data_IF_770802834947
#
_entry.id   IF_770802834947
#
_cell.length_a   1.000
_cell.length_b   1.000
_cell.length_c   1.000
_cell.angle_alpha   90.00
_cell.angle_beta   90.00
_cell.angle_gamma   90.00
#
_symmetry.space_group_name_H-M   'P 1'
#
loop_
_entity.id
_entity.type
_entity.pdbx_description
1 polymer ?
#
# COMPACT_ATOMS: atom_id res chain seq x y z
N UNK A 1 -4.68 -14.65 2.69
CA UNK A 1 -6.04 -14.54 2.97
C UNK A 1 -6.23 -13.70 3.93
N UNK A 2 -6.97 -13.01 4.14
CA UNK A 2 -7.35 -11.38 5.31
C UNK A 2 -8.34 -12.80 6.15
N UNK A 3 -7.83 -12.73 7.66
CA UNK A 3 -7.78 -12.90 8.83
C UNK A 3 -8.52 -12.17 9.69
N UNK A 4 -9.42 -12.11 10.57
CA UNK A 4 -10.15 -11.32 11.14
C UNK A 4 -9.64 -11.16 12.74
N UNK A 5 -8.93 -11.96 12.87
CA UNK A 5 -7.93 -12.16 14.41
C UNK A 5 -6.72 -12.46 14.44
N UNK A 6 -6.18 -11.54 14.71
CA UNK A 6 -4.26 -12.04 14.96
C UNK A 6 -3.89 -13.50 15.52
N UNK A 7 -2.96 -13.98 15.12
CA UNK A 7 -2.36 -15.48 15.81
C UNK A 7 -2.92 -15.85 17.53
N UNK A 8 -2.95 -14.71 18.14
CA UNK A 8 -2.67 -15.21 19.74
C UNK A 8 -4.61 -14.87 19.72
N UNK A 9 -5.40 -15.12 18.49
CA UNK A 9 -6.93 -14.77 19.12
C UNK A 9 -7.62 -13.35 19.15
N UNK A 10 -6.78 -12.06 19.37
CA UNK A 10 -7.11 -11.05 19.58
C UNK A 10 -8.01 -10.53 18.42
N UNK A 11 -8.66 -9.60 18.70
CA UNK A 11 -8.79 -8.62 17.32
C UNK A 11 -8.09 -7.74 16.69
N UNK A 12 -8.10 -7.59 15.08
CA UNK A 12 -7.11 -6.57 15.05
C UNK A 12 -7.80 -5.05 15.81
N UNK A 13 -6.72 -4.04 15.68
CA UNK A 13 -7.14 -2.80 16.36
C UNK A 13 -8.00 -1.94 14.67
N UNK A 14 -8.80 -1.17 15.53
CA UNK A 14 -10.19 -0.46 14.40
C UNK A 14 -8.99 -0.12 13.57
N UNK A 15 -9.42 0.42 11.90
CA UNK A 15 -8.29 1.64 11.31
C UNK A 15 -8.34 2.79 11.82
N UNK A 16 -7.59 3.43 12.01
CA UNK A 16 -7.32 5.16 12.22
C UNK A 16 -8.43 5.75 11.96
N UNK A 17 -8.97 6.47 12.06
CA UNK A 17 -9.75 8.15 11.55
C UNK A 17 -8.94 8.77 10.67
N UNK A 18 -8.29 9.07 10.73
CA UNK A 18 -6.98 9.83 10.18
C UNK A 18 -6.58 9.10 8.94
N UNK A 19 -6.34 7.65 8.87
CA UNK A 19 -6.11 6.68 7.37
C UNK A 19 -7.82 6.70 6.72
N UNK A 20 -8.36 6.54 7.40
CA UNK A 20 -9.89 6.42 7.00
C UNK A 20 -10.10 7.94 6.00
N UNK A 21 -9.89 9.51 6.35
CA UNK A 21 -10.00 10.25 5.70
C UNK A 21 -9.16 10.38 4.54
N UNK A 22 -8.41 9.64 4.60
CA UNK A 22 -7.38 9.64 3.57
C UNK A 22 -7.90 8.30 2.36
N UNK A 23 -8.15 7.64 3.07
CA UNK A 23 -9.25 6.80 1.72
C UNK A 23 -10.51 7.37 1.24
N UNK A 24 -11.26 8.35 2.04
CA UNK A 24 -12.62 8.95 1.98
C UNK A 24 -12.46 9.95 0.54
N UNK A 25 -11.27 10.69 0.81
CA UNK A 25 -10.32 11.48 -0.08
C UNK A 25 -10.41 11.54 -1.52
N UNK A 26 -9.68 10.00 -1.73
CA UNK A 26 -8.88 10.29 -3.02
C UNK A 26 -9.16 8.59 -3.36
N UNK A 27 -10.06 7.58 -2.87
CA UNK A 27 -10.90 6.24 -3.54
C UNK A 27 -11.86 6.52 -4.42
N UNK A 28 -12.42 7.79 -4.74
CA UNK A 28 -13.42 7.71 -5.42
C UNK A 28 -14.86 6.83 -5.53
N UNK A 29 -14.95 6.48 -3.99
CA UNK A 29 -15.95 5.26 -3.55
C UNK A 29 -16.55 5.65 -2.20
N UNK A 30 -17.78 5.35 -1.76
CA UNK A 30 -18.75 5.16 -0.82
C UNK A 30 -18.19 4.65 -0.31
N UNK A 31 -17.93 2.95 -0.70
CA UNK A 31 -17.31 1.67 0.71
C UNK A 31 -16.44 2.33 1.18
N UNK A 32 -16.31 1.86 2.49
CA UNK A 32 -14.96 2.02 3.90
C UNK A 32 -14.37 1.09 3.18
N UNK A 33 -13.21 1.01 3.29
CA UNK A 33 -11.81 -0.01 3.58
C UNK A 33 -12.29 -0.97 4.67
N UNK A 34 -12.61 -2.30 4.84
CA UNK A 34 -12.35 -3.13 6.00
C UNK A 34 -11.02 -3.77 6.34
N UNK A 35 -9.97 -3.73 5.63
CA UNK A 35 -8.51 -3.85 5.41
C UNK A 35 -7.68 -2.79 5.46
N UNK A 36 -6.50 -2.71 6.44
CA UNK A 36 -5.34 -2.10 6.93
C UNK A 36 -3.99 -2.90 6.85
N UNK A 37 -3.33 -3.42 5.81
CA UNK A 37 -1.68 -3.51 5.79
C UNK A 37 -0.92 -2.54 5.93
N UNK A 38 -0.37 -2.99 7.52
CA UNK A 38 1.10 -2.41 7.37
C UNK A 38 2.00 -2.83 7.16
N UNK A 39 2.63 -2.52 6.10
CA UNK A 39 4.31 -2.84 5.80
C UNK A 39 5.10 -1.84 6.31
N UNK A 40 6.72 -2.43 7.16
CA UNK A 40 7.59 -1.29 7.20
C UNK A 40 8.99 -2.10 6.54
N UNK A 41 9.78 -1.36 5.68
CA UNK A 41 10.71 -1.46 4.93
C UNK A 41 11.98 -0.64 5.86
N UNK A 42 13.19 -1.49 5.65
CA UNK A 42 14.22 -1.47 6.98
C UNK A 42 15.58 -0.77 5.38
N UNK A 43 16.37 -0.53 5.65
CA UNK A 43 17.77 -0.26 4.51
C UNK A 43 17.91 -0.80 3.57
N UNK A 44 17.60 -1.96 3.35
CA UNK A 44 18.01 -3.29 2.44
C UNK A 44 16.36 -3.23 2.19
N UNK A 45 15.29 -3.22 1.97
CA UNK A 45 14.12 -3.74 2.54
C UNK A 45 13.52 -3.66 0.86
N UNK A 46 13.14 -4.35 0.35
CA UNK A 46 12.23 -4.42 -1.01
C UNK A 46 11.41 -5.62 -1.47
N UNK A 47 10.60 -5.15 -2.36
CA UNK A 47 8.95 -6.05 -2.41
C UNK A 47 8.97 -6.29 -3.89
N UNK A 48 9.16 -7.24 -4.41
CA UNK A 48 9.34 -7.53 -5.72
C UNK A 48 8.06 -7.26 -6.59
N UNK A 49 7.40 -7.19 -7.67
CA UNK A 49 6.41 -7.32 -8.64
C UNK A 49 5.27 -7.86 -8.10
N UNK A 50 4.41 -7.87 -7.87
CA UNK A 50 3.29 -8.37 -7.44
C UNK A 50 2.04 -7.77 -8.07
N UNK A 51 0.89 -8.41 -7.39
CA UNK A 51 -0.48 -7.86 -7.88
C UNK A 51 -1.39 -8.11 -6.41
N UNK A 52 -2.22 -7.03 -6.24
CA UNK A 52 -3.36 -6.81 -4.74
C UNK A 52 -4.44 -7.78 -5.52
N UNK A 53 -4.76 -9.05 -5.38
CA UNK A 53 -5.81 -10.29 -5.91
C UNK A 53 -6.48 -11.08 -5.06
N UNK A 54 -5.87 -10.58 -4.02
CA UNK A 54 -6.77 -11.62 -2.58
C UNK A 54 -8.38 -10.88 -2.14
N UNK A 55 -8.43 -9.72 -2.61
CA UNK A 55 -9.81 -9.57 -2.39
C UNK A 55 -10.80 -9.92 -2.86
N UNK A 56 -12.07 -9.96 -2.46
CA UNK A 56 -13.10 -10.96 -2.96
C UNK A 56 -14.05 -10.18 -4.62
N UNK A 57 -13.97 -8.87 -4.09
CA UNK A 57 -14.48 -7.70 -5.13
C UNK A 57 -12.87 -7.14 -5.66
N UNK A 58 -12.47 -7.20 -7.20
CA UNK A 58 -11.93 -6.38 -7.65
C UNK A 58 -11.78 -5.00 -8.44
N UNK A 59 -13.04 -4.42 -8.29
CA UNK A 59 -13.78 -3.65 -8.88
C UNK A 59 -13.03 -2.39 -7.52
N UNK A 60 -12.41 -2.88 -6.38
CA UNK A 60 -12.34 -1.78 -5.36
C UNK A 60 -11.05 -0.97 -5.91
N UNK A 61 -10.71 0.16 -5.01
CA UNK A 61 -9.26 0.49 -5.11
C UNK A 61 -8.75 0.01 -4.32
N UNK A 62 -7.29 0.01 -4.59
CA UNK A 62 -6.17 -0.01 -3.29
C UNK A 62 -5.76 1.33 -2.94
N UNK A 63 -5.63 1.52 -1.88
CA UNK A 63 -5.05 3.02 -1.80
C UNK A 63 -3.42 2.76 -0.34
N UNK A 64 -2.58 3.18 -1.50
CA UNK A 64 -1.43 2.98 -0.72
C UNK A 64 -1.20 4.26 -0.06
N UNK A 65 -0.71 4.55 1.06
CA UNK A 65 0.14 5.73 1.62
C UNK A 65 1.28 5.76 2.35
N UNK A 66 2.20 6.10 1.64
CA UNK A 66 3.85 6.43 1.86
C UNK A 66 4.42 7.09 3.10
N UNK A 67 5.24 6.73 4.07
CA UNK A 67 5.47 7.41 5.23
C UNK A 67 6.69 7.53 5.47
N UNK A 68 7.52 8.09 5.64
CA UNK A 68 9.29 8.08 6.32
C UNK A 68 10.26 8.21 4.81
N UNK A 69 10.82 7.10 4.57
CA UNK A 69 12.15 7.33 4.01
C UNK A 69 11.34 7.27 2.24
N UNK A 70 11.62 7.81 1.28
CA UNK A 70 11.52 7.88 -0.10
C UNK A 70 11.35 6.29 -0.50
N UNK A 71 10.55 5.71 -1.70
CA UNK A 71 10.88 4.39 -1.97
C UNK A 71 10.68 5.02 -3.20
N UNK A 72 11.29 3.74 -4.09
CA UNK A 72 11.09 3.52 -5.83
C UNK A 72 9.79 2.84 -5.66
N UNK A 73 8.93 3.14 -6.27
CA UNK A 73 8.00 2.24 -6.59
C UNK A 73 8.19 2.01 -7.76
N UNK A 74 7.82 0.98 -8.46
CA UNK A 74 7.67 0.32 -9.95
C UNK A 74 6.37 0.07 -9.79
N UNK A 75 5.82 0.28 -11.03
CA UNK A 75 4.13 0.16 -11.61
C UNK A 75 4.29 -0.59 -13.09
N UNK A 76 4.06 -1.42 -12.94
CA UNK A 76 3.17 -1.81 -14.67
C UNK A 76 2.46 -1.89 -15.34
N UNK A 77 2.03 -3.07 -16.47
CA UNK A 77 1.08 -3.64 -17.31
C UNK A 77 0.32 -4.61 -16.28
N UNK A 78 -0.94 -5.11 -16.07
CA UNK A 78 -2.01 -5.98 -15.91
C UNK A 78 -1.09 -7.62 -16.13
N UNK A 79 -0.43 -7.44 -17.52
CA UNK A 79 0.66 -8.53 -17.28
C UNK A 79 1.91 -8.89 -17.47
N UNK A 80 1.91 -10.08 -16.89
CA UNK A 80 3.39 -10.57 -16.60
C UNK A 80 4.03 -10.19 -17.62
N UNK A 81 5.50 -9.38 -17.39
CA UNK A 81 6.60 -9.15 -18.87
C UNK A 81 6.35 -7.53 -19.35
N UNK A 82 5.15 -7.26 -19.07
CA UNK A 82 4.81 -6.24 -19.73
C UNK A 82 6.09 -5.01 -19.10
N UNK A 83 6.08 -3.77 -20.16
CA UNK A 83 6.58 -2.56 -19.35
C UNK A 83 6.01 -2.09 -18.10
N UNK A 84 7.28 -1.55 -17.56
CA UNK A 84 7.54 -0.78 -16.10
C UNK A 84 7.59 0.50 -15.87
N UNK A 85 7.01 1.43 -15.12
CA UNK A 85 7.47 2.41 -14.57
C UNK A 85 7.78 2.77 -12.99
N UNK A 86 8.65 3.61 -13.00
CA UNK A 86 9.20 4.13 -11.50
C UNK A 86 8.68 5.53 -11.20
N UNK A 87 8.74 5.43 -9.95
CA UNK A 87 8.14 6.86 -8.99
C UNK A 87 8.75 6.09 -8.08
N UNK A 88 9.33 7.47 -7.68
CA UNK A 88 9.65 8.15 -6.35
C UNK A 88 8.43 8.92 -5.45
N UNK A 89 8.09 7.63 -4.67
CA UNK A 89 6.80 8.10 -3.60
C UNK A 89 7.84 8.72 -2.42
N UNK A 90 7.67 9.63 -1.22
CA UNK A 90 8.01 10.71 -0.88
C UNK A 90 7.19 10.56 0.59
N UNK A 91 7.57 10.58 1.68
CA UNK A 91 6.54 10.97 2.78
C UNK A 91 5.53 11.83 2.92
N UNK A 92 4.42 11.36 2.79
CA UNK A 92 2.75 11.85 2.63
C UNK A 92 2.22 11.57 1.37
N UNK A 93 3.36 10.90 0.34
CA UNK A 93 2.28 10.53 -0.83
C UNK A 93 1.55 9.33 -0.60
N UNK A 94 0.59 9.45 -1.68
CA UNK A 94 -0.93 8.52 -1.59
C UNK A 94 -0.68 8.03 -3.32
N UNK A 95 -0.48 6.33 -3.61
CA UNK A 95 -0.66 6.26 -4.76
C UNK A 95 -2.11 5.20 -4.66
N UNK A 96 -3.04 5.28 -5.58
CA UNK A 96 -4.00 4.71 -5.42
C UNK A 96 -4.09 4.03 -7.24
N UNK A 97 -4.81 2.06 -6.95
CA UNK A 97 -4.58 1.50 -7.99
C UNK A 97 -5.95 1.23 -8.25
N UNK A 98 -6.97 2.04 -9.21
CA UNK A 98 -8.24 1.83 -9.57
C UNK A 98 -8.15 0.99 -11.04
N UNK A 99 -9.63 1.18 -11.19
CA UNK A 99 -9.92 0.86 -12.66
C UNK A 99 -9.22 0.03 -13.07
N UNK A 100 -8.47 0.36 -14.88
CA UNK A 100 -7.69 -0.24 -15.04
C UNK A 100 -6.02 -0.83 -14.94
N UNK A 101 -5.85 -0.12 -13.53
CA UNK A 101 -4.57 -0.01 -13.17
C UNK A 101 -4.93 -0.97 -12.23
N UNK A 102 -6.07 -1.24 -11.55
CA UNK A 102 -6.13 -2.04 -9.91
C UNK A 102 -5.54 -3.37 -9.68
N UNK A 103 -5.35 -4.05 -11.12
CA UNK A 103 -4.36 -5.14 -11.12
C UNK A 103 -2.97 -4.71 -11.85
N UNK A 104 -3.06 -3.84 -11.71
CA UNK A 104 -0.81 -3.45 -12.30
C UNK A 104 0.20 -4.40 -11.29
N UNK A 105 0.95 -5.19 -12.36
CA UNK A 105 2.11 -5.36 -11.29
C UNK A 105 2.90 -4.21 -10.63
N UNK A 106 3.17 -4.33 -9.25
CA UNK A 106 3.68 -3.47 -8.44
C UNK A 106 4.57 -3.64 -7.28
N UNK A 107 5.92 -3.00 -7.08
CA UNK A 107 6.42 -3.20 -6.15
C UNK A 107 7.20 -1.80 -5.33
N UNK A 108 8.25 -2.16 -4.33
CA UNK A 108 9.15 -1.29 -3.61
C UNK A 108 10.74 -1.66 -4.53
N UNK A 109 11.34 -1.52 -5.52
CA UNK A 109 12.38 -1.29 -5.97
C UNK A 109 13.57 -1.17 -5.05
N UNK A 110 13.77 -0.08 -4.40
CA UNK A 110 14.51 0.22 -3.30
C UNK A 110 13.67 1.23 -2.82
N UNK A 111 14.59 1.24 -1.43
CA UNK A 111 14.08 2.50 -0.50
C UNK A 111 15.49 3.64 -0.78
N UNK A 112 15.55 5.24 0.08
CA UNK A 112 16.43 5.90 0.14
C UNK A 112 16.46 5.95 1.65
N UNK A 113 17.41 5.00 2.13
CA UNK A 113 17.49 5.05 3.86
C UNK A 113 17.65 5.92 4.17
N UNK A 114 17.37 6.73 5.32
CA UNK A 114 17.27 7.94 6.18
C UNK A 114 17.70 9.31 4.92
N UNK A 115 16.43 9.18 4.49
CA UNK A 115 16.06 10.49 3.41
C UNK A 115 15.19 11.26 3.96
N UNK A 116 14.20 10.58 5.11
CA UNK A 116 13.10 11.46 5.79
C UNK A 116 13.80 11.70 7.07
N UNK A 117 13.18 12.37 7.96
CA UNK A 117 13.03 12.58 9.63
C UNK A 117 11.94 12.08 10.07
N UNK A 118 11.05 11.39 9.40
CA UNK A 118 9.85 11.35 10.11
C UNK A 118 10.19 9.80 10.93
N UNK A 119 10.91 8.76 10.81
CA UNK A 119 11.22 7.92 11.80
C UNK A 119 12.59 8.03 11.94
N UNK A 120 13.05 8.81 13.66
CA UNK A 120 14.15 8.45 14.07
C UNK A 120 15.29 7.73 13.45
N UNK A 121 15.11 6.44 13.17
CA UNK A 121 15.73 5.31 12.99
C UNK A 121 15.93 5.48 11.61
N UNK A 122 15.46 6.17 10.78
CA UNK A 122 15.22 5.83 8.79
C UNK A 122 14.22 4.44 8.95
N UNK A 123 14.30 3.81 7.63
CA UNK A 123 12.69 3.16 7.33
C UNK A 123 11.59 3.90 6.76
N UNK A 124 10.94 3.11 6.12
CA UNK A 124 9.27 3.49 5.48
C UNK A 124 8.49 2.53 5.78
N UNK A 125 7.52 3.30 6.33
CA UNK A 125 6.09 2.81 6.27
C UNK A 125 5.38 2.92 5.12
N UNK A 126 4.49 1.66 4.83
CA UNK A 126 3.67 1.74 4.12
C UNK A 126 2.55 1.11 4.54
N UNK A 127 1.04 2.12 4.60
CA UNK A 127 -0.37 1.93 5.02
C UNK A 127 -1.03 1.46 3.60
N UNK A 128 -1.95 -0.01 3.59
CA UNK A 128 -2.32 -0.12 1.77
C UNK A 128 -3.92 -0.46 2.83
N UNK A 129 -4.45 0.36 1.98
CA UNK A 129 -6.05 0.21 2.25
C UNK A 129 -6.64 -1.09 1.14
N UNK A 130 -7.82 -1.67 1.76
CA UNK A 130 -8.71 -2.21 0.74
C UNK A 130 -10.24 -2.43 0.99
N UNK A 131 -10.86 -2.90 0.04
CA UNK A 131 -11.82 -3.88 0.79
C UNK A 131 -11.76 -5.26 0.09
N UNK A 132 -11.77 -6.25 1.34
CA UNK A 132 -11.27 -7.36 1.29
C UNK A 132 -12.82 -8.19 0.69
N UNK A 133 -13.50 -7.51 1.82
CA UNK A 133 -14.74 -8.71 1.74
C UNK A 133 -14.92 -9.95 3.02
#
# INVERSE_FOLDING_TARGET
>A
RYEPRQPDGAAWPPIPDTILKVWQQVSEVERPPDSCLINYYGEDSRMGLHQDRDETDLSWPVVSISLGDDALFRVGQTTRGGATKSHWLQSGDVAVLAGQTRLAFHGIDRTRFGSSRLLPKGGRINVTLRVAG
#
